data_IF_975716586743
#
_entry.id   IF_975716586743
#
_cell.length_a   1.000
_cell.length_b   1.000
_cell.length_c   1.000
_cell.angle_alpha   90.00
_cell.angle_beta   90.00
_cell.angle_gamma   90.00
#
_symmetry.space_group_name_H-M   'P 1'
#
loop_
_entity.id
_entity.type
_entity.pdbx_description
1 polymer ?
#
# COMPACT_ATOMS: atom_id res chain seq x y z
N UNK A 1 -41.43 -40.17 37.05
CA UNK A 1 -40.00 -39.65 36.31
C UNK A 1 -39.90 -38.82 35.52
N UNK A 2 -40.71 -37.17 35.70
CA UNK A 2 -40.38 -36.12 34.55
C UNK A 2 -38.87 -35.93 34.63
N UNK A 3 -38.52 -35.06 33.65
CA UNK A 3 -38.92 -34.40 31.96
C UNK A 3 -37.97 -34.08 31.30
N UNK A 4 -38.39 -34.20 30.17
CA UNK A 4 -37.18 -33.38 28.80
C UNK A 4 -36.97 -32.01 28.87
N UNK A 5 -35.86 -31.14 28.57
CA UNK A 5 -35.59 -29.98 28.98
C UNK A 5 -34.51 -29.70 27.67
N UNK A 6 -34.84 -29.44 26.38
CA UNK A 6 -33.96 -28.62 25.66
C UNK A 6 -33.34 -26.97 26.25
N UNK A 7 -32.35 -27.16 25.96
CA UNK A 7 -31.44 -25.70 25.98
C UNK A 7 -30.84 -25.66 24.60
N UNK A 8 -31.29 -24.19 24.24
CA UNK A 8 -31.29 -23.87 22.64
C UNK A 8 -30.03 -23.20 22.75
N UNK A 9 -29.26 -23.43 21.63
CA UNK A 9 -28.07 -22.82 21.00
C UNK A 9 -28.28 -21.39 21.08
N UNK A 10 -27.16 -20.67 21.61
CA UNK A 10 -26.62 -19.22 21.44
C UNK A 10 -25.95 -18.76 20.76
N UNK A 11 -26.32 -18.83 19.36
CA UNK A 11 -25.23 -18.18 17.94
C UNK A 11 -24.95 -17.00 18.27
N UNK A 12 -23.27 -16.65 18.93
CA UNK A 12 -23.09 -15.56 18.86
C UNK A 12 -23.35 -14.82 17.57
N UNK A 13 -24.50 -13.86 17.28
CA UNK A 13 -24.24 -12.83 16.02
C UNK A 13 -22.76 -12.54 15.62
N UNK A 14 -21.95 -12.62 14.70
CA UNK A 14 -20.81 -11.80 14.58
C UNK A 14 -21.82 -11.35 13.67
N UNK A 15 -21.91 -9.94 14.02
CA UNK A 15 -22.07 -8.45 13.45
C UNK A 15 -21.13 -7.76 12.38
N UNK A 16 -20.86 -8.73 11.30
CA UNK A 16 -20.45 -8.19 10.42
C UNK A 16 -20.69 -7.22 9.85
N UNK A 17 -20.18 -5.72 10.03
CA UNK A 17 -20.71 -4.68 9.54
C UNK A 17 -19.39 -4.63 8.13
N UNK A 18 -20.34 -5.09 6.83
CA UNK A 18 -19.82 -4.94 5.50
C UNK A 18 -19.42 -3.39 5.44
N UNK A 19 -18.42 -2.88 5.24
CA UNK A 19 -17.67 -1.94 5.05
C UNK A 19 -17.93 -1.85 3.63
N UNK A 20 -18.41 -0.39 3.24
CA UNK A 20 -18.83 -0.24 1.87
C UNK A 20 -17.48 -0.26 1.07
N UNK A 21 -17.80 -0.37 -0.41
CA UNK A 21 -16.80 -0.48 -0.85
C UNK A 21 -16.32 0.89 -1.14
N UNK A 22 -15.18 1.20 -1.74
CA UNK A 22 -14.17 2.62 -1.97
C UNK A 22 -14.92 3.09 -2.99
N UNK A 23 -15.40 3.77 -3.32
CA UNK A 23 -15.56 4.61 -4.66
C UNK A 23 -15.42 5.85 -4.95
N UNK A 24 -14.65 6.97 -3.71
CA UNK A 24 -14.34 8.10 -4.11
C UNK A 24 -12.64 7.88 -3.45
N UNK A 25 -11.98 8.99 -4.27
CA UNK A 25 -10.67 9.31 -4.09
C UNK A 25 -10.69 9.75 -2.07
N UNK A 26 -11.63 10.49 -1.95
CA UNK A 26 -11.59 10.75 -0.22
C UNK A 26 -11.93 9.73 0.45
N UNK A 27 -12.73 8.39 0.24
CA UNK A 27 -12.85 7.21 0.96
C UNK A 27 -11.51 6.25 0.71
N UNK A 28 -10.59 6.32 -0.41
CA UNK A 28 -10.01 6.02 -1.03
C UNK A 28 -8.15 6.43 0.26
N UNK A 29 -8.48 7.74 0.41
CA UNK A 29 -6.88 7.93 1.15
C UNK A 29 -7.09 7.85 2.50
N UNK A 30 -9.05 8.24 3.33
CA UNK A 30 -8.85 8.12 4.13
C UNK A 30 -8.45 6.63 4.90
N UNK A 31 -8.83 5.79 3.82
CA UNK A 31 -8.93 4.15 4.43
C UNK A 31 -7.35 3.62 4.14
N UNK A 32 -6.34 4.76 3.32
CA UNK A 32 -4.92 4.47 3.25
C UNK A 32 -4.61 4.90 4.43
N UNK A 33 -4.68 6.02 5.04
CA UNK A 33 -4.35 7.08 6.25
C UNK A 33 -4.92 6.42 7.93
N UNK A 34 -5.98 5.73 7.54
CA UNK A 34 -6.27 4.21 8.75
C UNK A 34 -5.02 3.67 8.88
N UNK A 35 -4.28 3.13 8.02
CA UNK A 35 -3.55 1.99 8.29
C UNK A 35 -2.41 2.30 9.12
N UNK A 36 -1.16 1.70 9.51
CA UNK A 36 -0.20 1.75 10.32
C UNK A 36 1.00 2.70 9.84
N UNK A 37 0.72 3.79 10.14
CA UNK A 37 1.99 4.56 9.38
C UNK A 37 3.31 5.13 10.62
N UNK A 38 4.50 4.54 10.59
CA UNK A 38 5.36 4.48 11.36
C UNK A 38 5.86 5.79 10.58
N UNK A 39 5.41 6.91 9.30
CA UNK A 39 6.06 7.33 9.30
C UNK A 39 5.80 9.07 9.94
N UNK A 40 5.02 9.04 10.88
CA UNK A 40 4.26 9.65 11.73
C UNK A 40 4.50 9.21 13.07
N UNK A 41 4.98 7.81 13.53
CA UNK A 41 4.60 7.84 14.87
C UNK A 41 6.33 8.03 15.45
N UNK A 42 5.90 9.10 16.53
CA UNK A 42 7.41 9.95 17.23
C UNK A 42 8.08 8.69 17.57
N UNK A 43 8.02 7.24 17.87
CA UNK A 43 8.22 6.33 18.98
C UNK A 43 7.94 5.17 18.43
N UNK A 44 8.76 4.51 17.64
CA UNK A 44 9.16 2.96 16.94
C UNK A 44 9.63 2.26 17.53
N UNK A 45 9.17 0.96 18.15
CA UNK A 45 9.75 0.09 18.97
C UNK A 45 10.68 -0.91 17.89
N UNK A 46 12.05 -0.54 17.75
CA UNK A 46 13.15 -1.82 16.69
C UNK A 46 12.98 -2.61 17.28
N UNK A 47 12.28 -3.84 16.62
CA UNK A 47 12.42 -4.90 17.10
C UNK A 47 11.77 -5.76 15.78
N UNK A 48 12.01 -6.90 15.70
CA UNK A 48 12.24 -8.24 14.39
C UNK A 48 10.94 -8.07 13.70
N UNK A 49 9.38 -7.93 14.90
CA UNK A 49 8.16 -7.84 13.95
C UNK A 49 7.98 -6.83 13.88
N UNK A 50 8.39 -5.42 13.47
CA UNK A 50 8.63 -4.03 13.28
C UNK A 50 9.21 -4.07 12.18
N UNK A 51 10.31 -4.63 11.71
CA UNK A 51 10.89 -4.60 10.59
C UNK A 51 10.80 -6.10 9.37
N UNK A 52 9.46 -6.71 9.72
CA UNK A 52 10.09 -8.36 8.87
C UNK A 52 9.06 -7.97 7.61
N UNK A 53 9.93 -8.38 6.38
CA UNK A 53 9.24 -8.22 4.60
C UNK A 53 7.89 -8.99 4.85
N UNK A 54 7.63 -10.15 5.77
CA UNK A 54 6.34 -10.66 5.45
C UNK A 54 5.61 -10.23 5.27
N UNK A 55 4.87 -8.81 5.90
CA UNK A 55 3.98 -8.42 5.37
C UNK A 55 3.81 -8.04 3.72
N UNK A 56 4.70 -6.90 3.49
CA UNK A 56 4.90 -6.66 2.06
C UNK A 56 4.94 -8.03 1.26
N UNK A 57 5.91 -8.93 1.35
CA UNK A 57 6.08 -10.35 0.34
C UNK A 57 5.09 -10.91 0.25
N UNK A 58 3.68 -11.08 1.54
CA UNK A 58 2.43 -11.52 1.41
C UNK A 58 1.54 -10.49 0.40
N UNK A 59 1.62 -9.67 0.85
CA UNK A 59 1.23 -8.10 -0.60
C UNK A 59 1.24 -8.67 -1.67
N UNK A 60 2.22 -8.38 -1.99
CA UNK A 60 3.04 -8.39 -3.47
C UNK A 60 2.73 -10.26 -3.93
N UNK A 61 2.74 -10.96 -3.15
CA UNK A 61 2.19 -12.40 -3.72
C UNK A 61 0.86 -12.21 -4.27
N UNK A 62 -0.15 -11.97 -3.37
CA UNK A 62 -1.58 -11.86 -4.03
C UNK A 62 -1.81 -10.92 -5.14
N UNK A 63 -0.85 -9.93 -4.95
CA UNK A 63 -0.63 -8.95 -6.19
C UNK A 63 -0.24 -9.20 -7.92
N UNK A 64 0.55 -10.60 -7.64
CA UNK A 64 0.97 -11.36 -8.60
C UNK A 64 2.39 -11.00 -8.71
N UNK A 65 3.15 -9.91 -7.55
CA UNK A 65 4.63 -10.46 -7.91
C UNK A 65 4.69 -8.90 -8.55
N UNK A 66 3.92 -7.68 -8.95
CA UNK A 66 3.96 -6.42 -9.63
C UNK A 66 5.68 -6.04 -10.12
N UNK A 67 6.84 -6.49 -8.42
CA UNK A 67 7.45 -5.40 -8.35
C UNK A 67 9.03 -6.62 -9.35
N UNK A 68 8.96 -8.31 -10.03
CA UNK A 68 9.78 -8.65 -10.58
C UNK A 68 9.34 -8.31 -12.42
N UNK A 69 8.20 -7.54 -12.05
CA UNK A 69 7.55 -7.19 -13.56
C UNK A 69 8.36 -5.69 -13.75
N UNK A 70 9.10 -5.39 -13.48
CA UNK A 70 10.20 -4.08 -13.97
C UNK A 70 11.46 -3.89 -13.50
N UNK A 71 12.28 -3.39 -14.13
CA UNK A 71 13.95 -2.98 -14.27
C UNK A 71 13.90 -1.79 -13.17
N UNK A 72 14.53 -2.16 -12.23
CA UNK A 72 14.75 -1.10 -10.79
C UNK A 72 15.97 -0.62 -10.33
N UNK A 73 16.15 0.54 -10.15
CA UNK A 73 17.04 1.19 -9.37
C UNK A 73 16.78 1.71 -7.89
N UNK A 74 17.16 0.78 -6.93
CA UNK A 74 16.94 0.79 -5.50
C UNK A 74 18.20 2.27 -5.39
N UNK A 75 17.60 2.94 -4.46
CA UNK A 75 18.53 4.11 -3.80
C UNK A 75 18.35 4.56 -2.49
N UNK A 76 19.49 3.86 -1.66
CA UNK A 76 19.59 3.93 -0.07
C UNK A 76 20.53 5.45 0.17
N UNK A 77 20.30 5.47 1.33
CA UNK A 77 21.25 6.39 1.98
C UNK A 77 20.85 7.39 3.37
N UNK A 78 21.39 7.88 4.25
CA UNK A 78 20.72 8.76 4.75
C UNK A 78 20.61 9.97 4.26
N UNK A 79 21.08 11.03 3.43
CA UNK A 79 20.88 11.82 2.78
C UNK A 79 20.73 11.73 1.26
N UNK A 80 20.03 13.06 0.68
CA UNK A 80 20.28 13.25 -0.67
C UNK A 80 19.31 12.19 -1.55
N UNK A 81 19.02 10.96 -0.95
CA UNK A 81 18.18 9.86 -2.31
C UNK A 81 17.12 10.59 -2.91
N UNK A 82 16.01 11.41 -2.66
CA UNK A 82 14.88 11.86 -3.06
C UNK A 82 15.89 12.25 -4.21
N UNK A 83 16.65 13.73 -4.15
CA UNK A 83 17.41 14.44 -4.87
C UNK A 83 18.51 13.63 -6.26
N UNK A 84 18.88 12.11 -5.54
CA UNK A 84 19.57 11.22 -6.62
C UNK A 84 18.59 10.99 -7.82
N UNK A 85 16.67 10.39 -6.94
CA UNK A 85 16.49 9.91 -7.49
C UNK A 85 15.45 10.41 -8.84
N UNK A 86 15.11 11.60 -8.47
CA UNK A 86 14.23 12.63 -9.34
C UNK A 86 15.61 13.16 -10.33
N UNK A 87 16.91 13.46 -10.07
CA UNK A 87 18.16 13.68 -11.07
C UNK A 87 18.37 12.45 -11.91
N UNK A 88 18.71 11.19 -11.19
CA UNK A 88 18.45 10.00 -12.43
C UNK A 88 16.90 9.84 -13.47
N UNK A 89 15.87 10.19 -12.58
CA UNK A 89 14.74 9.74 -13.50
C UNK A 89 14.77 10.83 -14.64
N UNK A 90 15.47 11.88 -14.05
CA UNK A 90 15.32 13.21 -15.50
C UNK A 90 16.19 12.99 -16.34
N UNK A 91 17.27 11.98 -16.09
CA UNK A 91 18.66 11.70 -17.04
C UNK A 91 18.26 10.49 -18.17
N UNK A 92 17.33 9.52 -17.28
CA UNK A 92 16.72 8.25 -17.90
C UNK A 92 15.37 8.83 -18.58
N UNK A 93 14.56 9.83 -18.56
CA UNK A 93 13.57 10.25 -19.06
C UNK A 93 14.30 11.14 -20.48
N UNK A 94 14.85 11.77 -20.12
CA UNK A 94 16.22 12.31 -21.43
C UNK A 94 16.32 11.51 -22.35
N UNK A 95 17.07 10.07 -22.04
CA UNK A 95 17.19 8.96 -23.15
C UNK A 95 16.10 8.23 -23.77
N UNK A 96 14.74 8.71 -23.65
CA UNK A 96 13.84 8.73 -23.98
C UNK A 96 13.32 7.24 -23.68
N UNK A 97 13.85 6.48 -22.07
CA UNK A 97 12.75 5.75 -21.18
C UNK A 97 12.09 6.20 -20.60
N UNK A 98 10.76 5.26 -20.50
CA UNK A 98 9.44 5.72 -19.69
C UNK A 98 9.80 5.19 -18.78
N UNK A 99 9.91 5.97 -17.10
CA UNK A 99 10.71 6.12 -15.86
C UNK A 99 9.45 6.18 -15.12
N UNK A 100 9.20 5.57 -14.10
CA UNK A 100 8.14 4.61 -13.69
C UNK A 100 9.49 5.92 -11.59
N UNK A 101 8.95 6.87 -10.95
CA UNK A 101 10.10 7.36 -10.08
C UNK A 101 9.05 7.35 -8.76
N UNK A 102 9.73 6.82 -7.60
CA UNK A 102 8.85 6.43 -6.28
C UNK A 102 9.58 7.40 -5.02
N UNK A 103 9.17 8.08 -4.77
CA UNK A 103 10.12 9.25 -3.39
C UNK A 103 8.93 8.83 -2.44
N UNK A 104 9.97 9.35 -0.75
CA UNK A 104 8.94 9.46 0.13
C UNK A 104 9.92 10.29 0.80
N UNK A 105 9.61 11.31 2.06
CA UNK A 105 7.67 11.27 2.03
C UNK A 105 7.19 12.69 1.07
N UNK A 106 6.55 12.93 0.98
CA UNK A 106 5.40 13.75 0.05
C UNK A 106 5.90 14.99 0.61
N UNK A 107 5.25 16.19 0.00
CA UNK A 107 5.55 17.38 0.66
C UNK A 107 3.83 18.41 1.09
N UNK A 108 3.20 17.90 0.01
CA UNK A 108 2.20 18.61 -0.46
C UNK A 108 0.70 17.60 -0.63
N UNK A 109 1.06 16.99 -1.63
CA UNK A 109 0.36 15.83 -2.61
C UNK A 109 0.85 14.28 -2.36
N UNK A 110 0.19 13.68 -1.75
CA UNK A 110 0.48 12.31 -1.65
C UNK A 110 0.75 11.61 -2.89
N UNK A 111 0.25 11.93 -3.85
CA UNK A 111 0.71 11.51 -5.68
C UNK A 111 2.03 11.94 -6.05
N UNK A 112 2.50 12.95 -5.22
CA UNK A 112 4.04 12.97 -5.20
C UNK A 112 5.16 12.06 -5.31
N UNK A 113 4.36 10.78 -4.79
CA UNK A 113 5.27 9.61 -4.10
C UNK A 113 5.52 8.69 -5.42
N UNK A 114 4.19 9.19 -6.30
CA UNK A 114 4.34 7.76 -7.82
C UNK A 114 4.07 9.10 -8.82
N UNK A 115 4.88 8.90 -9.52
CA UNK A 115 4.87 9.77 -11.11
C UNK A 115 5.30 8.68 -12.13
N UNK A 116 5.01 9.40 -13.20
CA UNK A 116 5.52 8.55 -14.45
C UNK A 116 6.01 9.68 -15.73
N UNK A 117 7.36 9.65 -15.75
CA UNK A 117 7.71 10.50 -16.82
C UNK A 117 7.28 11.94 -16.28
N UNK A 118 7.73 12.03 -15.13
CA UNK A 118 7.55 13.01 -14.34
C UNK A 118 6.07 13.74 -13.38
N UNK A 119 5.05 13.10 -14.32
CA UNK A 119 3.56 13.08 -14.00
C UNK A 119 3.34 12.09 -12.97
N UNK A 120 2.76 12.95 -11.93
CA UNK A 120 1.89 12.64 -11.02
C UNK A 120 0.88 11.25 -11.51
N UNK A 121 0.95 10.37 -10.57
CA UNK A 121 -0.24 9.63 -10.93
C UNK A 121 -1.93 10.02 -10.52
N UNK A 122 -2.41 9.71 -11.16
CA UNK A 122 -4.01 10.47 -11.47
C UNK A 122 -4.56 10.10 -9.75
N UNK A 123 -5.61 10.75 -9.49
CA UNK A 123 -6.54 10.44 -8.14
C UNK A 123 -7.46 8.99 -8.57
N UNK A 124 -7.55 8.98 -10.00
CA UNK A 124 -9.12 8.51 -10.26
C UNK A 124 -7.86 6.80 -10.41
N UNK A 125 -6.90 6.52 -10.55
CA UNK A 125 -5.60 5.51 -10.81
C UNK A 125 -5.57 5.60 -9.59
N UNK A 126 -4.87 6.61 -8.27
CA UNK A 126 -4.42 5.61 -7.08
C UNK A 126 -5.85 5.11 -6.38
N UNK A 127 -6.85 5.91 -6.28
CA UNK A 127 -8.32 5.27 -6.10
C UNK A 127 -8.71 3.80 -6.22
N UNK A 128 -8.73 3.64 -7.89
CA UNK A 128 -8.86 2.61 -7.88
C UNK A 128 -7.81 1.34 -7.43
N UNK A 129 -6.85 1.60 -7.24
CA UNK A 129 -5.41 0.54 -6.90
C UNK A 129 -5.90 0.51 -5.67
N UNK A 130 -6.44 1.48 -4.39
CA UNK A 130 -6.69 0.96 -3.49
C UNK A 130 -7.60 0.85 -3.09
N UNK A 131 -8.64 0.79 -3.50
CA UNK A 131 -10.59 0.07 -3.46
C UNK A 131 -9.99 -1.69 -4.04
N UNK A 132 -8.71 -1.96 -5.12
CA UNK A 132 -8.24 -3.21 -5.64
C UNK A 132 -7.53 -3.98 -4.39
N UNK A 133 -6.88 -3.54 -3.76
CA UNK A 133 -6.00 -3.65 -2.14
C UNK A 133 -6.42 -3.81 -1.18
N UNK A 134 -7.44 -2.89 -0.99
CA UNK A 134 -8.31 -3.24 0.28
C UNK A 134 -8.79 -4.37 0.59
N UNK A 135 -9.98 -5.41 -0.04
CA UNK A 135 -10.19 -6.61 0.32
C UNK A 135 -9.30 -7.41 0.79
N UNK A 136 -7.95 -7.42 -0.22
CA UNK A 136 -6.77 -8.67 0.46
C UNK A 136 -6.25 -8.16 1.63
N UNK A 137 -6.31 -7.20 1.99
CA UNK A 137 -5.37 -6.56 3.18
C UNK A 137 -6.64 -6.86 4.08
N UNK A 138 -7.84 -6.78 4.26
CA UNK A 138 -8.61 -7.36 4.85
C UNK A 138 -9.38 -8.68 5.17
N UNK A 139 -8.32 -9.41 4.31
CA UNK A 139 -8.10 -11.24 4.50
C UNK A 139 -7.52 -11.17 5.51
N UNK A 140 -6.30 -10.45 5.40
CA UNK A 140 -4.84 -10.72 6.18
C UNK A 140 -5.45 -10.09 7.75
N UNK A 141 -5.37 -11.26 8.57
CA UNK A 141 -6.22 -11.85 9.78
C UNK A 141 -5.57 -11.04 11.13
N UNK A 142 -3.86 -11.07 10.99
CA UNK A 142 -3.50 -9.98 12.53
C UNK A 142 -1.60 -8.94 11.71
N UNK A 143 -1.59 -9.37 10.95
CA UNK A 143 -0.43 -8.61 10.66
C UNK A 143 -0.93 -7.97 9.32
N UNK A 144 -1.42 -7.06 9.35
CA UNK A 144 -1.36 -6.26 8.22
C UNK A 144 -0.44 -5.23 7.43
N UNK A 145 -0.15 -5.57 6.29
CA UNK A 145 0.68 -4.27 5.58
C UNK A 145 0.52 -2.95 6.00
N UNK A 146 1.57 -2.09 6.15
CA UNK A 146 1.52 -0.76 6.88
C UNK A 146 1.69 0.02 5.74
N UNK A 147 0.69 1.83 5.97
CA UNK A 147 1.13 2.21 4.87
C UNK A 147 1.92 2.39 3.95
N UNK A 148 2.90 2.40 4.76
CA UNK A 148 4.62 2.64 3.44
C UNK A 148 4.00 1.69 2.60
N UNK A 149 3.99 -0.01 3.03
CA UNK A 149 4.11 -0.83 2.27
C UNK A 149 3.25 -1.40 1.36
N UNK A 150 1.63 -0.19 1.90
CA UNK A 150 0.55 -0.61 0.99
C UNK A 150 0.87 0.46 -0.51
N UNK A 151 1.84 1.36 -0.13
CA UNK A 151 1.90 2.63 -1.23
C UNK A 151 2.77 2.19 -2.16
N UNK A 152 4.06 1.45 -1.42
CA UNK A 152 4.99 0.96 -2.42
C UNK A 152 4.60 -0.49 -3.24
N UNK A 153 3.27 -1.13 -2.69
CA UNK A 153 2.92 -2.06 -3.54
C UNK A 153 1.83 -1.00 -4.91
N UNK A 154 1.43 -0.15 -4.21
CA UNK A 154 0.44 0.28 -4.77
C UNK A 154 1.65 0.97 -6.42
N UNK A 155 2.41 1.44 -5.97
CA UNK A 155 3.54 2.06 -7.13
C UNK A 155 3.97 1.08 -7.89
N UNK A 156 4.23 -0.45 -7.39
CA UNK A 156 4.81 -1.59 -8.59
C UNK A 156 3.44 -1.71 -8.63
N UNK A 157 2.52 -1.73 -8.60
CA UNK A 157 1.51 -1.83 -9.81
C UNK A 157 1.37 -1.00 -10.94
N UNK A 158 1.28 0.73 -10.06
CA UNK A 158 1.22 1.25 -11.28
C UNK A 158 2.36 1.44 -12.43
N UNK A 159 3.24 1.07 -11.86
CA UNK A 159 4.72 0.87 -12.87
C UNK A 159 4.65 -0.69 -14.07
N UNK A 160 4.17 -1.16 -13.41
CA UNK A 160 3.94 -2.76 -14.05
C UNK A 160 2.70 -2.54 -14.85
N UNK A 161 1.62 -1.72 -14.75
CA UNK A 161 0.34 -1.87 -15.78
C UNK A 161 0.72 -0.58 -16.50
N UNK A 162 1.81 0.26 -15.78
CA UNK A 162 1.59 1.43 -17.82
C UNK A 162 3.19 1.06 -18.48
N UNK A 163 3.64 0.00 -18.51
CA UNK A 163 5.49 -0.20 -19.31
C UNK A 163 5.02 0.42 -20.34
#
# INVERSE_FOLDING_TARGET
MPTATHSRGTKTKRNSTRKRPIRTYDAAIRYLISQTDYEQMLRVRYNSDTFSLNRMNRLLKQLGNPHKKIRSVHIAGTKGKGSTAIMLASMLEACAFKVGLYVSPHIRDIRERISINGNLISQAALARRIAKVEPLIEKMSSDKPTFFEIFTALAFCHFADEK
#
